data_IF_896300223107
#
_entry.id   IF_896300223107
#
_cell.length_a   1.000
_cell.length_b   1.000
_cell.length_c   1.000
_cell.angle_alpha   90.00
_cell.angle_beta   90.00
_cell.angle_gamma   90.00
#
_symmetry.space_group_name_H-M   'P 1'
#
loop_
_entity.id
_entity.type
_entity.pdbx_description
1 polymer ?
#
# COMPACT_ATOMS: atom_id res chain seq x y z
N UNK A 1 88.47 -30.69 43.57
CA UNK A 1 89.22 -29.63 42.73
C UNK A 1 88.33 -28.62 42.24
N UNK A 2 88.28 -27.72 42.56
CA UNK A 2 87.51 -26.24 41.44
C UNK A 2 87.20 -26.30 40.45
N UNK A 3 85.63 -25.74 40.22
CA UNK A 3 85.35 -24.66 39.72
C UNK A 3 83.92 -24.78 38.87
N UNK A 4 83.29 -24.36 39.35
CA UNK A 4 82.62 -22.94 39.14
C UNK A 4 82.18 -22.99 37.76
N UNK A 5 80.55 -22.75 37.05
CA UNK A 5 80.67 -21.47 35.40
C UNK A 5 78.96 -21.70 36.17
N UNK A 6 78.61 -20.11 36.04
CA UNK A 6 77.42 -19.69 35.98
C UNK A 6 76.82 -19.77 34.55
N UNK A 7 75.36 -20.04 34.26
CA UNK A 7 74.73 -19.27 33.53
C UNK A 7 73.45 -19.51 33.77
N UNK A 8 72.38 -17.98 33.47
CA UNK A 8 71.28 -17.62 34.02
C UNK A 8 70.75 -17.19 32.64
N UNK A 9 69.88 -18.03 32.55
CA UNK A 9 69.21 -17.61 31.49
C UNK A 9 67.45 -17.26 31.81
N UNK A 10 67.19 -15.79 31.96
CA UNK A 10 66.10 -15.32 32.36
C UNK A 10 64.98 -15.97 31.60
N UNK A 11 63.55 -16.03 32.59
CA UNK A 11 62.53 -16.16 32.09
C UNK A 11 61.45 -14.93 32.73
N UNK A 12 61.48 -13.94 31.97
CA UNK A 12 60.35 -12.75 32.23
C UNK A 12 59.30 -13.76 32.15
N UNK A 13 58.40 -13.41 33.42
CA UNK A 13 56.85 -13.90 33.16
C UNK A 13 56.23 -12.92 32.29
N UNK A 14 55.66 -13.53 31.57
CA UNK A 14 54.64 -13.06 30.90
C UNK A 14 53.20 -12.43 31.53
N UNK A 15 53.60 -11.56 31.82
CA UNK A 15 51.98 -10.92 32.66
C UNK A 15 51.16 -11.10 31.23
N UNK A 16 50.37 -12.50 32.13
CA UNK A 16 48.88 -12.56 31.67
C UNK A 16 47.97 -11.57 31.55
N UNK A 17 48.44 -10.24 30.49
CA UNK A 17 47.11 -9.68 30.40
C UNK A 17 46.08 -9.91 30.49
N UNK A 18 44.68 -9.66 31.29
CA UNK A 18 43.76 -10.40 31.23
C UNK A 18 43.05 -10.13 30.05
N UNK A 19 42.57 -10.50 29.35
CA UNK A 19 42.09 -10.81 27.66
C UNK A 19 40.53 -10.49 28.41
N UNK A 20 40.75 -11.43 29.50
CA UNK A 20 38.91 -11.27 30.01
C UNK A 20 38.15 -10.35 30.32
N UNK A 21 39.33 -9.16 30.99
CA UNK A 21 39.01 -7.79 31.21
C UNK A 21 38.65 -6.95 29.89
N UNK A 22 39.66 -7.24 28.69
CA UNK A 22 39.06 -6.57 27.52
C UNK A 22 37.97 -6.84 26.91
N UNK A 23 37.38 -8.01 26.31
CA UNK A 23 36.15 -8.79 26.54
C UNK A 23 35.55 -8.41 27.08
N UNK A 24 35.23 -7.96 29.10
CA UNK A 24 34.20 -7.63 28.96
C UNK A 24 33.45 -6.11 28.99
N UNK A 25 35.18 -5.20 28.76
CA UNK A 25 34.91 -3.69 28.81
C UNK A 25 33.92 -4.10 27.38
N UNK A 26 34.22 -4.60 26.75
CA UNK A 26 34.03 -4.60 25.08
C UNK A 26 31.85 -5.08 25.42
N UNK A 27 31.95 -6.03 25.94
CA UNK A 27 30.60 -6.20 26.37
C UNK A 27 29.83 -5.35 27.01
N UNK A 28 30.03 -4.78 27.73
CA UNK A 28 29.63 -3.82 28.63
C UNK A 28 29.42 -2.30 27.89
N UNK A 29 30.60 -1.99 27.56
CA UNK A 29 30.54 -0.97 25.77
C UNK A 29 29.33 -1.27 25.18
N UNK A 30 29.16 -2.20 24.44
CA UNK A 30 27.98 -3.07 23.81
C UNK A 30 26.85 -2.97 23.94
N UNK A 31 26.95 -3.34 25.25
CA UNK A 31 25.13 -3.27 25.89
C UNK A 31 24.92 -1.71 26.16
N UNK A 32 25.88 -0.71 26.74
CA UNK A 32 25.98 0.38 26.85
C UNK A 32 25.06 1.38 25.65
N UNK A 33 25.93 1.30 24.66
CA UNK A 33 25.70 1.31 23.06
C UNK A 33 23.74 1.08 22.66
N UNK A 34 23.48 -0.33 23.17
CA UNK A 34 22.51 -0.79 22.96
C UNK A 34 21.39 -0.04 23.29
N UNK A 35 21.79 -0.91 24.59
CA UNK A 35 20.17 0.41 25.80
C UNK A 35 20.50 1.74 25.62
N UNK A 36 21.57 2.59 25.12
CA UNK A 36 21.15 3.63 24.61
C UNK A 36 20.83 4.13 23.67
N UNK A 37 20.97 3.74 22.44
CA UNK A 37 19.64 3.51 21.59
C UNK A 37 18.55 3.12 21.52
N UNK A 38 18.28 1.63 22.36
CA UNK A 38 17.16 1.69 22.46
C UNK A 38 16.29 2.80 23.43
N UNK A 39 16.95 3.13 24.78
CA UNK A 39 16.25 4.45 25.14
C UNK A 39 16.49 6.06 24.41
N UNK A 40 17.03 5.83 23.38
CA UNK A 40 17.32 7.24 22.35
C UNK A 40 15.98 7.40 21.61
N UNK A 41 15.57 5.71 21.22
CA UNK A 41 14.64 5.64 20.62
C UNK A 41 13.46 5.91 20.96
N UNK A 42 13.15 5.53 22.50
CA UNK A 42 12.36 5.57 23.55
C UNK A 42 12.03 7.12 24.00
N UNK A 43 12.98 7.93 23.92
CA UNK A 43 12.85 9.48 24.29
C UNK A 43 11.91 10.26 23.37
N UNK A 44 11.98 9.43 22.25
CA UNK A 44 10.70 10.68 21.21
C UNK A 44 9.47 10.65 21.71
N UNK A 45 8.89 9.70 22.78
CA UNK A 45 7.99 10.12 23.34
C UNK A 45 7.35 11.19 23.96
N UNK A 46 7.48 12.07 22.91
CA UNK A 46 7.51 13.88 23.47
C UNK A 46 6.24 14.09 23.68
N UNK A 47 5.66 14.34 24.43
CA UNK A 47 4.04 14.73 25.14
C UNK A 47 3.66 16.17 24.19
N UNK A 48 2.71 15.92 23.29
CA UNK A 48 1.47 16.47 22.39
C UNK A 48 1.52 18.21 22.91
N UNK A 49 2.36 19.00 22.46
CA UNK A 49 2.00 20.60 21.60
C UNK A 49 2.83 21.04 20.24
N UNK A 50 2.13 21.34 19.61
CA UNK A 50 2.45 22.31 18.53
C UNK A 50 3.35 21.76 17.30
N UNK A 51 4.60 20.58 17.53
CA UNK A 51 5.18 19.70 16.58
C UNK A 51 4.54 19.37 15.73
N UNK A 52 3.51 18.03 16.06
CA UNK A 52 2.43 17.33 15.03
C UNK A 52 1.76 18.52 14.30
N UNK A 53 1.46 19.59 14.64
CA UNK A 53 0.50 20.30 13.84
C UNK A 53 1.74 20.96 12.71
N UNK A 54 2.98 21.52 12.90
CA UNK A 54 3.62 21.69 11.89
C UNK A 54 3.70 20.08 11.51
N UNK A 55 3.94 19.33 11.98
CA UNK A 55 4.03 17.88 10.82
C UNK A 55 2.90 18.07 10.16
N UNK A 56 1.94 17.85 10.59
CA UNK A 56 0.59 17.48 9.49
C UNK A 56 0.96 18.93 8.29
N UNK A 57 1.59 19.72 8.50
CA UNK A 57 1.95 20.97 7.53
C UNK A 57 2.93 20.42 6.29
N UNK A 58 3.86 19.73 7.23
CA UNK A 58 4.90 19.27 6.30
C UNK A 58 4.65 18.11 5.49
N UNK A 59 3.28 17.26 6.08
CA UNK A 59 2.86 16.12 4.91
C UNK A 59 2.47 16.82 3.47
N UNK A 60 3.02 16.20 2.32
CA UNK A 60 2.85 16.62 1.25
C UNK A 60 0.92 16.59 0.82
N UNK A 61 0.35 17.57 0.18
CA UNK A 61 -0.96 17.45 -0.15
C UNK A 61 -1.91 16.08 -0.35
N UNK A 62 -2.79 15.55 0.45
CA UNK A 62 -3.12 14.54 0.19
C UNK A 62 -4.33 14.67 -1.01
N UNK A 63 -4.41 13.59 -1.50
CA UNK A 63 -5.44 13.22 -3.27
C UNK A 63 -6.68 12.17 -2.98
N UNK A 64 -7.71 12.82 -2.52
CA UNK A 64 -9.07 11.80 -2.28
C UNK A 64 -9.70 11.85 -3.72
N UNK A 65 -10.42 11.03 -4.10
CA UNK A 65 -11.55 10.79 -5.12
C UNK A 65 -12.75 11.30 -4.30
N UNK A 66 -13.42 12.45 -4.90
CA UNK A 66 -14.91 12.79 -4.56
C UNK A 66 -15.47 12.38 -5.69
N UNK A 67 -16.62 11.16 -5.84
CA UNK A 67 -17.63 10.73 -6.89
C UNK A 67 -18.96 12.01 -6.52
N UNK A 68 -19.45 12.31 -7.77
CA UNK A 68 -20.30 13.14 -7.56
C UNK A 68 -21.91 13.01 -7.39
N UNK A 69 -21.72 11.80 -7.49
CA UNK A 69 -23.35 10.70 -6.47
C UNK A 69 -23.18 9.14 -7.31
N UNK A 70 -24.04 8.18 -6.95
CA UNK A 70 -23.71 7.12 -7.11
C UNK A 70 -24.64 6.68 -9.10
N UNK A 71 -23.47 6.01 -9.47
CA UNK A 71 -24.11 5.63 -11.12
C UNK A 71 -25.47 5.65 -11.88
N UNK A 72 -26.28 5.16 -11.16
CA UNK A 72 -27.54 4.63 -12.04
C UNK A 72 -28.31 5.56 -12.06
N UNK A 73 -28.35 6.38 -11.23
CA UNK A 73 -28.96 8.22 -10.74
C UNK A 73 -29.19 9.09 -12.40
N UNK A 74 -29.60 8.83 -12.89
CA UNK A 74 -29.83 9.37 -14.42
C UNK A 74 -30.39 11.23 -13.84
N UNK A 75 -30.36 11.38 -12.98
CA UNK A 75 -30.75 13.23 -12.43
C UNK A 75 -29.45 13.85 -12.80
N UNK A 76 -29.91 15.35 -13.99
CA UNK A 76 -29.20 15.62 -14.44
C UNK A 76 -28.17 17.09 -13.40
N UNK A 77 -28.39 16.57 -12.01
CA UNK A 77 -28.32 17.50 -11.05
C UNK A 77 -27.01 16.58 -10.58
N UNK A 78 -26.22 15.74 -10.78
CA UNK A 78 -24.64 15.20 -10.42
C UNK A 78 -23.87 15.57 -11.23
N UNK A 79 -23.13 16.33 -10.35
CA UNK A 79 -22.10 16.95 -10.73
C UNK A 79 -21.20 15.75 -11.02
N UNK A 80 -19.73 16.07 -11.87
CA UNK A 80 -18.49 15.26 -12.19
C UNK A 80 -17.85 14.73 -11.24
N UNK A 81 -17.43 13.57 -10.94
CA UNK A 81 -16.26 13.36 -9.46
C UNK A 81 -14.88 14.22 -10.55
N UNK A 82 -14.36 13.73 -8.98
CA UNK A 82 -13.02 14.84 -8.83
C UNK A 82 -11.87 14.59 -7.85
N UNK A 83 -10.83 14.61 -8.28
CA UNK A 83 -9.77 14.13 -7.55
C UNK A 83 -9.81 15.76 -6.99
N UNK A 84 -9.67 15.65 -5.57
CA UNK A 84 -9.15 16.98 -4.92
C UNK A 84 -7.51 16.91 -4.19
N UNK A 85 -7.14 18.17 -4.02
CA UNK A 85 -6.14 18.04 -3.16
C UNK A 85 -6.35 19.11 -2.00
N UNK A 86 -6.20 18.85 -0.85
CA UNK A 86 -6.75 19.05 0.55
C UNK A 86 -5.78 18.94 1.62
N UNK A 87 -5.43 19.51 2.17
CA UNK A 87 -4.58 19.62 3.62
C UNK A 87 -5.53 18.76 4.57
N UNK A 88 -4.79 17.66 5.44
CA UNK A 88 -5.28 16.84 6.40
C UNK A 88 -6.66 17.54 7.47
N UNK A 89 -5.97 18.46 7.77
CA UNK A 89 -7.04 19.62 8.61
C UNK A 89 -6.95 20.90 8.39
N UNK A 90 -6.78 20.82 6.65
CA UNK A 90 -7.11 21.91 5.80
C UNK A 90 -8.71 21.94 5.08
N UNK A 91 -8.87 23.29 5.34
CA UNK A 91 -10.40 23.07 4.65
C UNK A 91 -10.32 23.52 2.92
N UNK A 92 -9.05 24.00 3.00
CA UNK A 92 -8.83 24.73 1.31
C UNK A 92 -8.80 23.55 0.16
N UNK A 93 -9.66 22.96 -0.51
CA UNK A 93 -9.75 22.17 -1.66
C UNK A 93 -9.48 22.60 -2.95
N UNK A 94 -8.79 22.23 -3.10
CA UNK A 94 -8.30 22.16 -4.88
C UNK A 94 -8.62 21.18 -6.00
N UNK A 95 -10.02 21.87 -6.74
CA UNK A 95 -9.65 20.30 -8.16
C UNK A 95 -8.68 20.05 -8.56
N UNK A 96 -7.90 18.71 -8.96
CA UNK A 96 -7.16 18.80 -9.25
C UNK A 96 -7.21 18.01 -10.92
N UNK A 97 -8.60 16.95 -10.82
CA UNK A 97 -8.89 16.91 -11.99
C UNK A 97 -10.22 16.47 -12.01
N UNK A 98 -11.22 16.61 -12.97
CA UNK A 98 -12.67 16.79 -13.39
C UNK A 98 -12.71 15.44 -14.40
N UNK A 99 -13.56 14.51 -13.90
CA UNK A 99 -14.22 13.63 -15.22
C UNK A 99 -15.83 13.37 -14.75
N UNK A 100 -16.71 12.81 -15.75
CA UNK A 100 -17.78 12.62 -15.59
C UNK A 100 -17.60 11.73 -15.01
N UNK A 101 -16.86 10.90 -14.56
CA UNK A 101 -17.05 8.77 -13.89
C UNK A 101 -15.71 8.84 -13.71
N UNK A 102 -15.29 9.02 -12.41
CA UNK A 102 -14.06 8.36 -12.14
C UNK A 102 -14.16 6.88 -11.53
N UNK A 103 -13.57 5.94 -12.57
CA UNK A 103 -13.61 4.54 -11.27
C UNK A 103 -12.49 4.36 -10.47
N UNK A 104 -11.43 4.69 -10.57
CA UNK A 104 -10.58 4.38 -9.74
C UNK A 104 -9.22 5.81 -10.13
N UNK A 105 -8.24 5.97 -9.33
CA UNK A 105 -6.86 6.71 -9.61
C UNK A 105 -6.02 6.08 -8.97
N UNK A 106 -4.74 6.50 -9.20
CA UNK A 106 -3.44 5.78 -8.75
C UNK A 106 -2.69 7.15 -8.75
N UNK A 107 -1.76 6.89 -7.66
CA UNK A 107 -0.72 8.40 -7.60
C UNK A 107 0.77 7.88 -7.02
N UNK A 108 1.61 8.19 -7.53
CA UNK A 108 3.33 8.26 -7.12
C UNK A 108 3.73 9.56 -7.06
N UNK A 109 4.56 9.84 -6.52
CA UNK A 109 5.69 11.30 -6.21
C UNK A 109 5.54 12.17 -7.77
N UNK A 110 5.49 11.76 -9.28
CA UNK A 110 4.85 12.25 -10.36
C UNK A 110 4.19 12.22 -10.66
N UNK A 111 3.44 11.31 -10.92
CA UNK A 111 2.51 10.32 -11.76
C UNK A 111 1.25 10.94 -11.05
N UNK A 112 -0.18 11.34 -11.78
CA UNK A 112 -1.41 10.66 -11.37
C UNK A 112 -2.14 9.87 -12.50
N UNK A 113 -2.60 8.79 -12.45
CA UNK A 113 -2.93 7.94 -13.56
C UNK A 113 -4.35 8.36 -12.85
N UNK A 114 -5.79 7.90 -14.23
CA UNK A 114 -7.38 8.49 -13.50
C UNK A 114 -7.68 7.52 -14.86
N UNK A 115 -8.68 6.41 -14.45
CA UNK A 115 -9.31 5.64 -15.38
C UNK A 115 -10.80 6.12 -15.05
N UNK A 116 -11.64 7.19 -16.39
CA UNK A 116 -12.34 7.63 -16.44
C UNK A 116 -13.26 6.76 -17.22
N UNK A 117 -14.66 6.31 -16.87
CA UNK A 117 -15.59 5.27 -17.33
C UNK A 117 -16.37 5.80 -18.59
N UNK A 118 -16.65 5.17 -19.39
CA UNK A 118 -17.79 6.07 -20.52
C UNK A 118 -19.10 5.36 -20.21
N UNK A 119 -20.02 6.19 -19.88
CA UNK A 119 -21.34 5.94 -19.41
C UNK A 119 -22.27 4.66 -19.93
N UNK A 120 -22.01 4.30 -21.34
CA UNK A 120 -23.46 3.47 -21.86
C UNK A 120 -22.36 2.53 -22.27
N UNK A 121 -20.85 2.50 -22.58
CA UNK A 121 -20.25 1.24 -23.42
C UNK A 121 -19.16 0.57 -21.89
N UNK A 122 -19.10 1.75 -20.71
CA UNK A 122 -18.38 0.79 -19.48
C UNK A 122 -16.68 1.12 -20.43
N UNK A 123 -16.50 1.46 -20.95
CA UNK A 123 -15.09 1.50 -21.66
C UNK A 123 -14.35 2.40 -20.73
N UNK A 124 -13.36 2.17 -20.63
CA UNK A 124 -12.40 3.14 -20.00
C UNK A 124 -11.35 3.79 -20.84
N UNK A 125 -11.14 5.08 -20.37
CA UNK A 125 -10.05 5.96 -20.98
C UNK A 125 -9.29 5.93 -19.42
N UNK A 126 -7.91 5.96 -20.06
CA UNK A 126 -6.61 6.67 -18.86
C UNK A 126 -6.32 7.67 -19.04
N UNK A 127 -6.23 8.69 -18.09
CA UNK A 127 -5.56 10.11 -18.56
C UNK A 127 -4.75 10.03 -17.42
N UNK A 128 -2.85 10.69 -17.81
CA UNK A 128 -2.27 10.44 -16.87
C UNK A 128 -2.04 12.25 -16.74
N UNK A 129 -1.72 12.74 -15.72
CA UNK A 129 -1.18 13.95 -15.13
C UNK A 129 0.29 13.99 -14.57
N UNK A 130 0.56 15.17 -15.08
CA UNK A 130 2.11 15.50 -14.28
C UNK A 130 2.00 16.31 -12.65
N UNK A 131 2.20 15.74 -11.35
CA UNK A 131 1.68 16.44 -10.68
C UNK A 131 3.04 17.19 -10.20
N UNK A 132 4.03 17.24 -10.76
CA UNK A 132 4.90 18.61 -10.64
C UNK A 132 5.26 19.70 -11.67
N UNK A 133 3.97 19.70 -12.44
CA UNK A 133 3.32 20.48 -12.80
C UNK A 133 2.32 21.56 -11.74
N UNK A 134 3.06 22.67 -11.43
CA UNK A 134 2.10 23.52 -10.50
C UNK A 134 0.77 23.81 -10.77
N UNK A 135 0.16 23.95 -12.08
CA UNK A 135 -0.95 24.02 -12.53
C UNK A 135 -1.27 22.90 -13.41
N UNK A 136 -0.62 22.28 -13.34
CA UNK A 136 -1.68 20.82 -14.08
C UNK A 136 -3.34 20.92 -13.84
N UNK A 137 -4.24 20.88 -15.31
CA UNK A 137 -5.80 20.55 -14.64
C UNK A 137 -5.79 19.49 -15.43
N UNK A 138 -6.83 19.06 -15.76
CA UNK A 138 -7.35 17.89 -16.34
C UNK A 138 -7.45 18.25 -18.06
N UNK A 139 -7.08 19.63 -18.46
CA UNK A 139 -6.97 19.84 -19.74
C UNK A 139 -5.26 19.93 -20.03
N UNK A 140 -4.45 19.53 -19.33
CA UNK A 140 -3.36 19.09 -19.65
C UNK A 140 -2.77 17.62 -19.52
N UNK A 141 -4.13 16.58 -18.92
CA UNK A 141 -3.95 15.47 -19.11
C UNK A 141 -3.64 15.12 -20.65
N UNK A 142 -2.50 13.31 -20.48
CA UNK A 142 -1.95 13.06 -21.60
C UNK A 142 -2.85 11.59 -21.72
N UNK A 143 -3.56 11.24 -22.87
CA UNK A 143 -3.71 9.93 -22.87
C UNK A 143 -2.77 8.86 -22.71
N UNK A 144 -3.33 7.98 -22.12
CA UNK A 144 -2.67 6.22 -21.69
C UNK A 144 -3.48 5.45 -22.84
N UNK A 145 -3.18 5.88 -24.20
CA UNK A 145 -3.72 4.70 -24.98
C UNK A 145 -4.11 3.18 -24.04
N UNK A 146 -5.23 2.55 -24.13
CA UNK A 146 -5.26 1.01 -24.59
C UNK A 146 -5.31 0.31 -25.87
N UNK A 147 -4.56 -0.40 -25.35
CA UNK A 147 -4.07 -1.43 -27.06
C UNK A 147 -5.86 -1.99 -27.59
N UNK A 148 -6.92 -2.00 -26.97
CA UNK A 148 -8.03 -2.52 -27.58
C UNK A 148 -9.25 -1.48 -26.80
N UNK A 149 -10.64 -1.45 -27.19
CA UNK A 149 -11.89 -1.21 -26.05
C UNK A 149 -12.13 -1.64 -25.05
N UNK A 150 -11.87 -1.51 -23.37
CA UNK A 150 -11.64 -2.01 -22.50
C UNK A 150 -12.53 -1.83 -21.33
N UNK A 151 -12.55 -2.06 -20.31
CA UNK A 151 -12.93 -1.87 -18.86
C UNK A 151 -11.54 -1.98 -18.29
N UNK A 152 -11.37 -1.15 -17.28
CA UNK A 152 -9.61 -1.20 -16.64
C UNK A 152 -10.76 -1.80 -15.49
N UNK A 153 -9.98 -2.91 -15.07
CA UNK A 153 -10.30 -3.76 -13.68
C UNK A 153 -9.36 -3.55 -12.67
N UNK A 154 -8.18 -3.01 -12.93
CA UNK A 154 -7.03 -3.06 -11.97
C UNK A 154 -6.15 -1.99 -12.61
N UNK A 155 -5.75 -1.14 -11.68
CA UNK A 155 -4.67 -0.34 -11.74
C UNK A 155 -3.46 -0.08 -11.06
N UNK A 156 -2.27 0.03 -11.40
CA UNK A 156 -0.79 0.62 -10.46
C UNK A 156 -0.07 1.64 -11.34
N UNK A 157 0.42 1.70 -10.50
CA UNK A 157 1.11 2.80 -10.42
C UNK A 157 2.71 2.34 -10.04
N UNK A 158 4.21 2.94 -10.38
CA UNK A 158 5.27 3.17 -9.59
C UNK A 158 6.57 3.17 -10.50
N UNK A 159 6.65 4.72 -10.07
CA UNK A 159 7.59 5.13 -10.77
C UNK A 159 7.11 5.82 -12.20
N UNK A 160 8.29 5.82 -13.16
CA UNK A 160 7.24 5.74 -14.77
C UNK A 160 6.98 4.57 -15.45
N UNK A 161 6.18 3.56 -14.49
CA UNK A 161 5.76 2.57 -14.95
C UNK A 161 4.71 2.38 -14.91
N UNK A 162 3.20 2.08 -15.42
CA UNK A 162 1.55 1.84 -14.85
C UNK A 162 1.45 0.36 -15.74
N UNK A 163 0.75 -0.22 -14.42
CA UNK A 163 -0.06 -1.29 -15.41
C UNK A 163 -1.27 -1.44 -15.05
N UNK A 164 -2.11 -2.03 -15.92
CA UNK A 164 -3.70 -2.26 -15.25
C UNK A 164 -4.02 -3.85 -15.64
N UNK A 165 -5.11 -4.16 -15.10
CA UNK A 165 -5.66 -5.49 -15.99
C UNK A 165 -6.52 -4.62 -16.35
N UNK A 166 -7.16 -5.77 -17.36
CA UNK A 166 -8.54 -4.60 -18.45
C UNK A 166 -9.13 -6.34 -18.92
N UNK A 167 -10.29 -5.66 -19.14
CA UNK A 167 -11.58 -6.93 -19.80
C UNK A 167 -11.82 -5.84 -20.75
N UNK A 168 -11.60 -6.58 -22.24
CA UNK A 168 -11.81 -6.13 -23.64
C UNK A 168 -13.39 -6.04 -23.85
N UNK A 169 -13.83 -5.11 -24.68
CA UNK A 169 -15.60 -5.41 -24.75
C UNK A 169 -15.57 -6.03 -25.61
N UNK A 170 -15.02 -6.46 -26.56
CA UNK A 170 -14.97 -7.69 -27.45
C UNK A 170 -14.86 -8.92 -26.42
N UNK A 171 -16.24 -9.88 -26.18
CA UNK A 171 -16.45 -11.05 -25.42
C UNK A 171 -15.55 -12.07 -26.03
N UNK A 172 -15.03 -11.75 -27.65
CA UNK A 172 -14.02 -12.84 -28.41
C UNK A 172 -12.97 -12.86 -27.66
N UNK A 173 -12.16 -11.80 -26.92
CA UNK A 173 -11.16 -12.08 -26.36
C UNK A 173 -11.10 -11.81 -24.89
N UNK A 174 -9.83 -12.76 -24.53
CA UNK A 174 -9.61 -13.22 -23.13
C UNK A 174 -9.86 -11.56 -21.86
N UNK A 175 -10.46 -12.40 -20.99
CA UNK A 175 -10.59 -11.04 -19.76
C UNK A 175 -9.24 -11.05 -18.91
N UNK A 176 -9.04 -10.25 -18.40
CA UNK A 176 -8.37 -9.69 -17.47
C UNK A 176 -6.75 -9.28 -17.59
N UNK A 177 -6.70 -9.32 -19.05
CA UNK A 177 -5.44 -9.28 -19.92
C UNK A 177 -4.50 -8.10 -19.12
N UNK A 178 -3.04 -8.34 -18.70
CA UNK A 178 -2.33 -7.35 -18.15
C UNK A 178 -2.01 -6.47 -19.24
N UNK A 179 -1.87 -4.98 -19.17
CA UNK A 179 -1.57 -3.92 -20.26
C UNK A 179 -0.27 -3.01 -19.09
N UNK A 180 0.78 -2.95 -19.97
CA UNK A 180 2.00 -1.74 -19.45
C UNK A 180 2.04 -0.64 -20.46
N UNK A 181 2.98 0.07 -19.70
CA UNK A 181 2.87 1.60 -19.99
C UNK A 181 4.18 2.10 -19.19
N UNK A 182 5.11 2.72 -20.44
CA UNK A 182 6.58 3.24 -19.25
C UNK A 182 6.77 4.56 -20.00
N UNK A 183 6.66 5.39 -18.92
CA UNK A 183 6.07 6.60 -19.54
C UNK A 183 7.78 7.47 -19.32
N UNK A 184 8.50 6.63 -18.98
CA UNK A 184 9.91 7.36 -19.18
C UNK A 184 10.70 8.23 -20.78
N UNK A 185 10.38 9.51 -20.78
CA UNK A 185 11.01 10.13 -22.41
C UNK A 185 9.60 10.26 -22.86
N UNK A 186 8.29 9.78 -22.70
CA UNK A 186 7.41 9.96 -23.12
C UNK A 186 6.91 11.02 -23.24
N UNK A 187 6.94 12.02 -24.68
CA UNK A 187 6.11 12.91 -25.00
C UNK A 187 4.81 13.00 -25.72
N UNK A 188 3.90 12.63 -25.00
CA UNK A 188 2.44 12.72 -25.40
C UNK A 188 1.66 11.81 -25.54
N UNK A 189 0.99 11.09 -26.36
CA UNK A 189 0.32 9.58 -26.11
C UNK A 189 1.05 8.49 -25.81
N UNK A 190 0.87 7.55 -25.34
CA UNK A 190 1.42 6.63 -24.51
C UNK A 190 0.50 5.00 -25.17
N UNK A 191 0.73 4.54 -26.18
CA UNK A 191 -0.09 3.21 -25.98
C UNK A 191 0.83 2.41 -25.42
N UNK A 192 -0.47 1.16 -24.52
CA UNK A 192 -0.20 0.44 -23.49
C UNK A 192 0.20 -1.04 -24.17
N UNK A 193 1.46 -1.79 -23.92
CA UNK A 193 1.79 -2.96 -24.26
C UNK A 193 1.11 -3.92 -23.53
N UNK A 194 0.76 -5.04 -24.20
CA UNK A 194 -0.22 -6.39 -23.13
C UNK A 194 1.32 -6.88 -22.87
N UNK A 195 1.20 -7.52 -21.68
CA UNK A 195 2.00 -8.10 -21.12
C UNK A 195 1.93 -9.58 -21.42
N UNK A 196 3.59 -10.49 -21.80
CA UNK A 196 3.37 -11.74 -22.55
C UNK A 196 4.36 -12.34 -21.20
N UNK A 197 4.15 -13.70 -21.15
CA UNK A 197 5.62 -14.27 -20.78
C UNK A 197 6.72 -14.82 -21.48
N UNK A 198 7.70 -15.12 -21.36
CA UNK A 198 8.38 -15.43 -22.40
C UNK A 198 8.42 -16.71 -23.22
N UNK A 199 7.61 -17.52 -23.17
CA UNK A 199 6.75 -17.83 -24.32
C UNK A 199 6.07 -17.55 -24.86
N UNK A 200 5.57 -16.22 -24.50
CA UNK A 200 4.25 -15.34 -25.96
C UNK A 200 3.15 -15.53 -24.98
N UNK A 201 2.80 -16.20 -23.89
CA UNK A 201 1.76 -16.53 -23.48
C UNK A 201 1.16 -15.27 -22.79
N UNK A 202 -0.42 -14.84 -23.07
CA UNK A 202 -0.79 -13.09 -22.25
C UNK A 202 -0.99 -13.35 -20.87
N UNK A 203 0.00 -12.63 -20.24
CA UNK A 203 -0.39 -12.47 -18.49
C UNK A 203 -2.30 -11.92 -18.40
N UNK A 204 -2.68 -13.00 -17.37
CA UNK A 204 -3.87 -12.66 -16.98
C UNK A 204 -3.83 -12.78 -15.58
N UNK A 205 -4.84 -11.60 -15.54
CA UNK A 205 -5.46 -11.48 -13.71
C UNK A 205 -6.74 -10.56 -13.74
N UNK A 206 -6.83 -10.33 -12.13
CA UNK A 206 -7.72 -9.90 -12.15
C UNK A 206 -7.43 -8.24 -10.57
N UNK A 207 -6.43 -8.64 -10.68
CA UNK A 207 -5.74 -7.59 -9.61
C UNK A 207 -4.08 -7.47 -10.00
N UNK A 208 -3.53 -6.43 -9.95
CA UNK A 208 -2.03 -5.73 -10.28
C UNK A 208 -1.58 -5.39 -9.23
N UNK A 209 -0.45 -5.46 -9.00
CA UNK A 209 0.84 -4.12 -7.98
C UNK A 209 1.69 -4.27 -8.90
N UNK A 210 2.37 -3.20 -8.64
CA UNK A 210 3.47 -2.99 -8.79
C UNK A 210 4.99 -3.36 -7.83
N UNK A 211 5.80 -3.85 -8.26
CA UNK A 211 7.09 -3.51 -7.26
C UNK A 211 7.60 -1.97 -7.19
N UNK A 212 8.10 -1.92 -5.96
CA UNK A 212 8.63 -0.40 -5.96
C UNK A 212 9.50 0.31 -7.09
N UNK A 213 10.18 -0.73 -7.64
CA UNK A 213 11.16 -0.23 -9.03
C UNK A 213 10.31 -0.38 -9.75
N UNK A 214 9.34 -0.49 -10.05
CA UNK A 214 8.05 -0.81 -11.14
C UNK A 214 8.73 -1.58 -12.30
N UNK A 215 9.65 -2.64 -11.69
CA UNK A 215 10.07 -3.61 -12.99
C UNK A 215 9.54 -4.70 -12.74
N UNK A 216 8.62 -5.44 -11.81
CA UNK A 216 7.80 -6.36 -12.07
C UNK A 216 6.42 -5.84 -11.80
N UNK A 217 5.72 -6.75 -12.23
CA UNK A 217 4.22 -6.74 -11.60
C UNK A 217 4.00 -8.24 -10.97
N UNK A 218 3.54 -8.10 -10.09
CA UNK A 218 2.63 -8.91 -8.98
C UNK A 218 0.84 -8.86 -9.72
N UNK A 219 0.62 -10.10 -10.08
CA UNK A 219 -1.01 -10.24 -10.91
C UNK A 219 -1.37 -11.47 -10.19
N UNK A 220 -2.92 -11.40 -9.75
CA UNK A 220 -3.92 -11.99 -8.80
C UNK A 220 -4.31 -12.52 -10.20
N UNK A 221 -4.30 -14.19 -10.51
CA UNK A 221 -4.92 -15.20 -11.59
C UNK A 221 -6.40 -15.32 -11.08
N UNK A 222 -7.52 -15.58 -11.19
CA UNK A 222 -8.62 -15.51 -11.22
C UNK A 222 -8.62 -17.00 -10.25
N UNK A 223 -7.88 -17.95 -10.41
CA UNK A 223 -7.85 -19.05 -9.20
C UNK A 223 -7.30 -19.27 -8.05
N UNK A 224 -6.43 -17.19 -7.60
CA UNK A 224 -6.23 -17.01 -6.65
C UNK A 224 -4.55 -16.83 -6.85
N UNK A 225 -4.40 -17.90 -7.71
CA UNK A 225 -2.79 -18.08 -8.03
C UNK A 225 -1.80 -16.01 -8.29
N UNK A 226 -0.88 -16.07 -7.52
CA UNK A 226 0.00 -14.47 -7.23
C UNK A 226 1.37 -15.13 -8.23
N UNK A 227 1.34 -14.35 -9.21
CA UNK A 227 2.14 -14.44 -10.32
C UNK A 227 3.25 -13.25 -10.24
N UNK A 228 4.34 -13.28 -10.11
CA UNK A 228 5.35 -12.34 -10.20
C UNK A 228 5.70 -12.17 -11.82
N UNK A 229 5.39 -11.13 -12.67
CA UNK A 229 6.06 -11.38 -13.95
C UNK A 229 6.95 -9.98 -14.37
N UNK A 230 7.87 -9.83 -15.47
CA UNK A 230 8.87 -8.74 -16.01
C UNK A 230 7.62 -7.96 -17.00
N UNK A 231 7.77 -6.52 -16.61
CA UNK A 231 6.52 -5.71 -17.66
C UNK A 231 7.29 -5.53 -18.52
N UNK A 232 8.77 -5.67 -19.15
CA UNK A 232 9.11 -5.02 -20.50
C UNK A 232 10.27 -6.00 -20.66
N UNK A 233 10.51 -6.54 -21.63
CA UNK A 233 11.63 -7.63 -22.17
C UNK A 233 13.01 -6.91 -21.89
N UNK A 234 13.01 -5.73 -22.09
CA UNK A 234 14.72 -4.76 -21.66
C UNK A 234 14.72 -3.74 -20.84
N UNK A 235 15.00 -3.23 -20.27
CA UNK A 235 14.90 -1.90 -19.73
C UNK A 235 16.64 -1.38 -20.67
N UNK A 236 16.44 -0.25 -21.55
CA UNK A 236 17.61 0.14 -22.34
C UNK A 236 18.94 0.11 -21.28
N UNK A 237 18.54 0.24 -20.18
CA UNK A 237 20.03 0.50 -19.19
C UNK A 237 19.97 -0.64 -18.22
N UNK A 238 19.09 -1.72 -18.05
CA UNK A 238 19.44 -2.73 -17.83
C UNK A 238 18.43 -3.98 -18.21
N UNK A 239 19.71 -5.23 -18.59
CA UNK A 239 18.97 -6.23 -19.01
C UNK A 239 18.67 -7.21 -17.54
N UNK A 240 17.21 -7.84 -17.99
CA UNK A 240 16.97 -8.87 -16.84
C UNK A 240 18.02 -9.90 -17.10
N UNK A 241 18.02 -10.46 -16.47
CA UNK A 241 18.93 -11.97 -16.67
C UNK A 241 17.48 -13.10 -16.37
N UNK A 242 17.46 -14.03 -17.23
CA UNK A 242 16.54 -15.28 -17.85
C UNK A 242 15.93 -15.49 -16.52
N UNK A 243 16.49 -15.43 -15.26
CA UNK A 243 15.66 -15.71 -13.99
C UNK A 243 14.58 -14.87 -13.42
N UNK A 244 14.92 -13.71 -13.74
CA UNK A 244 14.20 -12.42 -13.19
C UNK A 244 13.08 -12.10 -14.43
N UNK A 245 13.16 -12.92 -15.77
CA UNK A 245 11.94 -12.82 -17.15
C UNK A 245 11.07 -13.71 -16.67
N UNK A 246 11.40 -14.89 -15.99
CA UNK A 246 11.09 -15.78 -16.01
C UNK A 246 9.70 -15.86 -14.71
N UNK A 247 8.21 -16.01 -14.96
CA UNK A 247 7.36 -16.16 -13.97
C UNK A 247 7.37 -16.59 -12.59
N UNK A 248 7.06 -15.54 -11.11
CA UNK A 248 7.37 -16.21 -10.29
C UNK A 248 6.29 -17.02 -9.71
N UNK A 249 5.87 -17.76 -9.20
CA UNK A 249 4.88 -18.13 -8.66
C UNK A 249 4.84 -17.25 -7.18
N UNK A 250 4.28 -17.11 -6.83
CA UNK A 250 4.29 -16.32 -5.31
C UNK A 250 3.05 -16.64 -3.98
N UNK A 251 2.23 -18.05 -4.63
CA UNK A 251 1.56 -18.84 -3.98
C UNK A 251 -0.10 -18.60 -4.19
N UNK A 252 -0.73 -19.19 -3.34
CA UNK A 252 -2.88 -18.75 -3.73
C UNK A 252 -2.86 -17.78 -2.42
N UNK A 253 -3.33 -16.50 -3.17
CA UNK A 253 -3.99 -15.60 -2.03
C UNK A 253 -5.30 -15.04 -2.72
N UNK A 254 -5.97 -14.79 -2.25
CA UNK A 254 -7.45 -13.71 -2.29
C UNK A 254 -7.20 -12.64 -2.76
N UNK A 255 -6.10 -11.58 -1.92
CA UNK A 255 -5.97 -10.07 -1.98
C UNK A 255 -4.18 -9.91 -1.75
N UNK A 256 -3.92 -8.86 -2.78
CA UNK A 256 -2.41 -8.15 -2.19
C UNK A 256 -3.21 -6.94 -1.28
N UNK A 257 -2.97 -6.65 0.08
CA UNK A 257 -3.13 -5.93 1.16
C UNK A 257 -2.29 -4.85 1.00
N UNK A 258 -1.02 -4.68 0.71
CA UNK A 258 -0.01 -3.52 1.00
C UNK A 258 1.21 -4.07 0.92
N UNK A 259 2.17 -3.10 0.52
CA UNK A 259 3.62 -2.99 0.54
C UNK A 259 4.05 -2.77 2.15
N UNK A 260 4.85 -4.11 2.48
CA UNK A 260 5.55 -3.49 3.88
C UNK A 260 6.97 -3.02 3.62
N UNK A 261 7.68 -3.07 5.19
CA UNK A 261 9.01 -3.02 5.24
C UNK A 261 9.33 -3.85 4.18
N UNK A 262 10.63 -3.58 3.68
CA UNK A 262 11.59 -4.30 2.56
C UNK A 262 11.40 -5.10 1.35
N UNK A 263 10.01 -4.35 1.23
CA UNK A 263 9.57 -4.35 -0.20
C UNK A 263 8.40 -5.82 -0.55
N UNK A 264 7.88 -6.08 0.57
CA UNK A 264 7.41 -7.50 0.86
C UNK A 264 6.07 -6.98 0.79
N UNK A 265 5.13 -7.71 0.14
CA UNK A 265 3.38 -7.91 -0.10
C UNK A 265 3.22 -8.27 0.94
N UNK A 266 2.23 -7.73 2.02
CA UNK A 266 1.15 -8.31 2.81
C UNK A 266 0.15 -8.69 1.58
N UNK A 267 -0.04 -9.86 1.96
CA UNK A 267 -1.16 -10.75 0.91
C UNK A 267 -2.17 -11.62 2.04
N UNK A 268 -3.86 -11.93 1.96
CA UNK A 268 -4.32 -12.76 2.45
C UNK A 268 -4.95 -14.11 1.60
N UNK A 269 -5.12 -14.82 2.22
CA UNK A 269 -5.69 -16.00 1.25
C UNK A 269 -7.27 -16.15 1.85
N UNK A 270 -7.86 -17.37 1.10
CA UNK A 270 -9.02 -17.75 1.19
C UNK A 270 -9.34 -18.25 2.60
N UNK A 271 -8.82 -18.55 3.37
CA UNK A 271 -8.80 -18.95 4.74
C UNK A 271 -8.87 -17.98 6.10
N UNK A 272 -8.54 -16.01 5.07
CA UNK A 272 -8.03 -15.19 6.29
C UNK A 272 -6.89 -15.58 6.81
N UNK A 273 -5.63 -16.22 6.67
CA UNK A 273 -4.57 -16.11 7.04
C UNK A 273 -3.24 -15.19 6.27
N UNK A 274 -2.78 -14.09 6.82
CA UNK A 274 -2.09 -13.24 6.55
C UNK A 274 -0.99 -13.82 6.21
N UNK A 275 0.40 -13.50 5.08
CA UNK A 275 1.67 -13.55 5.09
C UNK A 275 2.31 -12.39 3.87
N UNK A 276 3.63 -12.51 4.53
CA UNK A 276 4.50 -11.25 3.84
C UNK A 276 5.10 -12.51 2.97
N UNK A 277 5.26 -11.53 1.37
CA UNK A 277 5.76 -11.91 0.35
C UNK A 277 7.10 -11.24 -0.23
N UNK A 278 8.25 -12.37 -0.51
CA UNK A 278 8.95 -11.11 -1.09
C UNK A 278 8.86 -11.82 -2.74
N UNK A 279 8.36 -10.32 -3.42
CA UNK A 279 8.03 -10.53 -4.96
C UNK A 279 9.77 -10.80 -6.23
N UNK A 280 10.43 -10.91 -4.85
CA UNK A 280 12.04 -10.56 -5.75
C UNK A 280 11.83 -12.33 -5.65
N UNK A 281 11.94 -12.89 -5.01
CA UNK A 281 12.58 -14.65 -4.38
C UNK A 281 11.88 -15.14 -4.40
N UNK A 282 10.63 -14.80 -3.95
CA UNK A 282 9.04 -16.10 -3.92
C UNK A 282 9.12 -16.12 -2.41
N UNK A 283 10.34 -15.57 -0.94
CA UNK A 283 10.04 -16.16 -0.14
C UNK A 283 9.04 -15.39 0.53
N UNK A 284 8.39 -16.40 1.20
CA UNK A 284 7.07 -16.23 1.99
C UNK A 284 6.97 -16.50 3.54
N UNK A 285 6.30 -16.04 4.08
CA UNK A 285 6.14 -15.73 5.79
C UNK A 285 5.04 -15.75 6.18
N UNK A 286 4.41 -16.55 6.52
CA UNK A 286 2.84 -16.49 7.49
C UNK A 286 3.28 -15.56 8.46
N UNK A 287 2.23 -14.74 8.87
CA UNK A 287 1.99 -13.95 9.87
C UNK A 287 1.19 -15.04 11.38
N UNK A 288 1.82 -14.65 12.23
CA UNK A 288 1.23 -14.79 13.76
C UNK A 288 0.22 -14.18 13.60
N UNK A 289 -1.57 -14.30 13.51
CA UNK A 289 -2.34 -13.67 13.74
C UNK A 289 -2.78 -13.80 14.89
N UNK A 290 -2.06 -14.67 16.48
CA UNK A 290 -2.79 -14.84 17.55
C UNK A 290 -2.85 -13.37 18.18
N UNK A 291 -4.16 -13.09 18.69
CA UNK A 291 -4.52 -11.99 19.43
C UNK A 291 -3.46 -11.43 20.04
N UNK A 292 -3.28 -10.17 19.82
CA UNK A 292 -2.45 -8.97 20.44
C UNK A 292 -3.18 -8.66 21.68
N UNK A 293 -1.78 -8.67 22.29
CA UNK A 293 -2.12 -7.57 24.08
C UNK A 293 -2.67 -6.44 23.85
N UNK A 294 -4.01 -6.53 24.69
CA UNK A 294 -4.73 -5.48 24.36
C UNK A 294 -5.88 -5.19 23.77
N UNK A 295 -6.17 -6.28 22.90
CA UNK A 295 -7.45 -6.77 22.34
C UNK A 295 -8.04 -7.45 22.82
N UNK A 296 -9.46 -7.38 22.94
CA UNK A 296 -10.10 -8.21 23.44
C UNK A 296 -10.46 -9.41 23.01
N UNK A 297 -10.47 -10.10 24.30
CA UNK A 297 -10.09 -11.97 23.89
C UNK A 297 -11.50 -12.95 23.17
N UNK A 298 -11.86 -11.95 22.69
CA UNK A 298 -13.44 -12.45 22.00
C UNK A 298 -13.86 -11.72 20.60
N UNK A 299 -12.71 -10.84 20.19
CA UNK A 299 -12.57 -10.20 18.96
C UNK A 299 -11.89 -10.67 18.05
N UNK A 300 -12.23 -11.02 16.72
CA UNK A 300 -12.07 -11.75 15.37
C UNK A 300 -10.80 -10.58 14.48
N UNK A 301 -9.69 -10.85 14.24
CA UNK A 301 -9.18 -9.97 13.05
C UNK A 301 -10.18 -10.03 11.56
N UNK A 302 -10.23 -8.82 11.03
CA UNK A 302 -11.28 -9.02 10.47
C UNK A 302 -10.97 -7.92 8.67
N UNK A 303 -9.51 -7.10 9.25
CA UNK A 303 -8.71 -6.50 8.31
C UNK A 303 -6.97 -6.11 8.94
N UNK A 304 -6.57 -6.43 7.78
CA UNK A 304 -4.83 -6.22 8.58
C UNK A 304 -4.29 -5.14 7.00
N UNK A 305 -3.58 -3.97 7.61
CA UNK A 305 -2.97 -2.97 6.35
C UNK A 305 -1.18 -3.09 7.07
N UNK A 306 -0.53 -2.97 6.33
CA UNK A 306 1.18 -2.68 6.61
C UNK A 306 0.96 -1.53 6.78
N UNK A 307 2.14 -1.63 7.68
CA UNK A 307 2.51 0.15 8.36
C UNK A 307 4.05 0.37 8.66
N UNK A 308 4.13 1.46 8.22
CA UNK A 308 5.59 1.59 9.16
C UNK A 308 6.18 1.15 10.38
N UNK A 309 5.32 1.04 11.43
CA UNK A 309 5.71 0.92 12.81
C UNK A 309 5.10 -0.56 12.86
N UNK A 310 4.38 -1.35 12.03
CA UNK A 310 4.10 -2.80 12.12
C UNK A 310 2.40 -2.49 11.27
N UNK A 311 1.63 -2.53 11.95
CA UNK A 311 0.23 -2.88 10.53
C UNK A 311 -0.34 -2.61 11.94
N UNK A 312 -1.50 -1.92 10.80
CA UNK A 312 -3.03 -1.78 11.25
C UNK A 312 -4.21 -2.58 11.32
N UNK A 313 -4.79 -3.01 12.11
CA UNK A 313 -5.51 -3.96 12.43
C UNK A 313 -7.05 -3.56 12.38
N UNK A 314 -7.96 -3.99 12.04
CA UNK A 314 -9.49 -3.80 12.67
C UNK A 314 -9.82 -5.21 13.20
N UNK A 315 -10.86 -5.17 14.39
CA UNK A 315 -11.13 -6.09 14.93
C UNK A 315 -12.16 -6.14 15.06
N UNK A 316 -13.21 -7.04 14.75
CA UNK A 316 -14.50 -7.25 14.82
C UNK A 316 -14.85 -8.04 16.18
N UNK A 317 -15.53 -7.39 17.37
CA UNK A 317 -16.26 -7.92 18.82
C UNK A 317 -17.89 -7.82 18.13
N UNK A 318 -18.60 -8.80 18.91
CA UNK A 318 -19.88 -8.97 18.50
C UNK A 318 -20.04 -9.15 20.17
N UNK A 319 -21.40 -8.49 20.52
CA UNK A 319 -22.46 -8.53 22.00
C UNK A 319 -23.94 -8.41 21.93
N UNK A 320 -24.46 -9.34 21.79
CA UNK A 320 -25.89 -9.60 21.17
C UNK A 320 -25.72 -9.24 19.43
N UNK A 321 -26.99 -8.52 19.19
CA UNK A 321 -26.75 -8.17 18.25
C UNK A 321 -25.77 -7.17 17.37
N UNK A 322 -25.39 -6.47 18.53
CA UNK A 322 -24.27 -5.16 17.93
C UNK A 322 -22.75 -5.76 17.65
N UNK A 323 -22.47 -5.73 16.52
CA UNK A 323 -20.98 -6.31 15.80
C UNK A 323 -20.35 -4.83 15.77
N UNK A 324 -19.18 -4.46 16.49
CA UNK A 324 -18.90 -3.37 16.51
C UNK A 324 -17.18 -3.39 16.21
N UNK A 325 -16.63 -3.07 14.94
CA UNK A 325 -15.31 -3.12 14.93
C UNK A 325 -14.41 -2.18 15.14
N UNK A 326 -13.37 -2.72 15.81
CA UNK A 326 -12.35 -1.42 16.81
C UNK A 326 -10.63 -1.63 16.03
N UNK A 327 -10.61 -0.16 15.57
CA UNK A 327 -9.39 -0.25 14.76
C UNK A 327 -8.01 -0.39 15.77
N UNK A 328 -7.29 -0.85 15.48
CA UNK A 328 -5.86 -0.98 16.12
C UNK A 328 -4.72 -0.90 15.38
N UNK A 329 -3.69 0.01 16.10
CA UNK A 329 -2.04 0.29 15.36
C UNK A 329 -1.58 -0.97 16.37
N UNK A 330 -0.78 -1.53 15.80
CA UNK A 330 -0.29 -3.25 16.15
C UNK A 330 1.25 -3.00 15.84
N UNK A 331 1.97 -2.73 16.80
CA UNK A 331 3.53 -2.39 17.26
C UNK A 331 4.30 -3.64 18.12
N UNK A 332 5.99 -3.58 18.44
CA UNK A 332 6.16 -5.04 18.88
C UNK A 332 5.90 -4.48 20.34
N UNK A 333 5.23 -3.30 21.12
CA UNK A 333 4.62 -3.26 22.53
C UNK A 333 3.23 -4.15 22.53
N UNK A 334 2.75 -4.57 21.55
CA UNK A 334 0.93 -4.82 21.41
C UNK A 334 0.44 -3.73 20.54
N UNK A 335 -0.89 -3.73 21.09
CA UNK A 335 -1.87 -3.25 20.47
C UNK A 335 -2.28 -2.33 21.17
N UNK A 336 -2.71 -0.48 20.17
CA UNK A 336 -3.30 0.58 21.15
C UNK A 336 -4.30 0.54 20.01
N UNK A 337 -5.77 0.64 20.60
CA UNK A 337 -6.93 1.28 19.66
C UNK A 337 -6.47 3.03 19.11
N UNK A 338 -7.13 3.01 17.81
CA UNK A 338 -7.36 3.89 17.41
C UNK A 338 -8.55 4.33 17.17
N UNK A 339 -9.66 3.77 16.85
CA UNK A 339 -10.59 4.38 16.40
C UNK A 339 -12.02 2.81 16.27
N UNK A 340 -12.90 3.20 16.92
CA UNK A 340 -13.96 2.26 17.35
C UNK A 340 -15.37 3.11 15.89
N UNK A 341 -15.63 1.91 15.12
CA UNK A 341 -17.14 2.14 14.01
C UNK A 341 -18.24 2.91 14.82
N UNK A 342 -18.70 4.10 14.42
CA UNK A 342 -19.81 4.42 14.90
C UNK A 342 -20.99 3.56 14.97
N UNK A 343 -21.78 3.57 16.46
CA UNK A 343 -22.82 2.98 15.96
C UNK A 343 -22.73 1.53 15.63
N UNK A 344 -23.88 1.40 14.14
CA UNK A 344 -24.01 0.20 13.63
C UNK A 344 -23.63 0.08 12.32
N UNK A 345 -22.09 1.15 11.76
CA UNK A 345 -21.52 1.15 10.60
C UNK A 345 -20.56 0.21 11.02
N UNK A 346 -19.82 -0.32 9.80
CA UNK A 346 -18.59 -0.74 9.71
C UNK A 346 -17.01 0.07 9.10
N UNK A 347 -16.00 -0.25 9.24
CA UNK A 347 -15.20 -0.18 8.78
C UNK A 347 -14.44 -0.76 7.37
N UNK A 348 -14.83 0.06 6.17
CA UNK A 348 -14.51 -0.46 4.81
C UNK A 348 -13.43 -0.24 4.52
N UNK A 349 -12.15 0.32 5.17
CA UNK A 349 -10.57 0.37 4.78
C UNK A 349 -10.13 0.90 5.76
N UNK A 350 -8.95 0.74 5.74
CA UNK A 350 -7.89 0.83 7.27
C UNK A 350 -6.30 1.12 6.18
N UNK A 351 -5.80 2.16 6.68
CA UNK A 351 -4.24 1.74 5.90
C UNK A 351 -3.51 3.14 6.86
N UNK A 352 -2.20 3.01 6.80
CA UNK A 352 -1.20 3.86 7.61
C UNK A 352 -0.45 5.31 6.33
N UNK A 353 -0.21 6.11 6.47
CA UNK A 353 0.27 7.01 5.75
C UNK A 353 2.04 6.54 5.64
N UNK A 354 2.64 6.67 4.74
CA UNK A 354 3.85 6.16 4.25
C UNK A 354 5.08 7.08 5.30
N UNK A 355 4.55 7.42 6.20
CA UNK A 355 5.26 8.69 7.35
C UNK A 355 5.35 7.25 8.65
N UNK A 356 4.05 7.00 8.42
CA UNK A 356 3.79 6.14 9.33
C UNK A 356 3.11 6.85 10.74
N UNK A 357 2.72 8.02 10.36
CA UNK A 357 2.50 8.92 11.39
C UNK A 357 0.96 9.28 11.76
N UNK A 358 0.27 8.79 10.56
CA UNK A 358 -1.28 8.98 10.44
C UNK A 358 -1.91 7.42 10.22
N UNK A 359 -3.53 7.19 10.32
CA UNK A 359 -4.06 6.28 10.04
C UNK A 359 -4.97 6.70 9.26
N UNK A 360 -5.59 6.78 8.60
CA UNK A 360 -6.88 6.60 7.94
C UNK A 360 -7.82 5.26 7.55
N UNK A 361 -9.06 6.26 8.18
CA UNK A 361 -10.15 5.11 8.61
C UNK A 361 -11.08 5.59 7.91
N UNK A 362 -11.41 4.48 6.89
CA UNK A 362 -12.92 4.89 5.98
C UNK A 362 -14.27 3.66 6.70
N UNK A 363 -15.01 4.52 7.05
CA UNK A 363 -16.46 4.20 7.82
C UNK A 363 -17.37 4.35 6.57
N UNK A 364 -18.31 2.51 6.73
CA UNK A 364 -19.32 3.39 5.68
C UNK A 364 -20.67 3.34 7.21
N UNK A 365 -22.18 3.50 6.69
CA UNK A 365 -23.46 3.71 7.53
C UNK A 365 -23.68 2.43 7.33
N UNK A 366 -24.76 1.39 7.92
CA UNK A 366 -25.04 -0.25 8.13
C UNK A 366 -25.78 0.04 7.08
N UNK A 367 -27.22 1.01 6.80
CA UNK A 367 -27.90 1.10 5.60
C UNK A 367 -27.26 1.84 4.57
N UNK A 368 -26.30 2.29 4.17
CA UNK A 368 -25.72 2.48 2.91
C UNK A 368 -26.07 1.75 1.68
N UNK A 369 -26.57 2.34 0.85
CA UNK A 369 -25.86 2.01 -0.76
C UNK A 369 -24.69 1.63 -1.31
N UNK A 370 -24.79 0.78 -2.80
CA UNK A 370 -23.78 1.09 -3.48
C UNK A 370 -23.92 2.06 -4.06
N UNK A 371 -22.74 2.85 -4.32
CA UNK A 371 -22.97 3.86 -5.47
C UNK A 371 -23.24 3.86 -6.90
N UNK A 372 -23.14 2.31 -7.19
CA UNK A 372 -23.37 1.54 -8.03
C UNK A 372 -22.03 1.79 -9.33
N UNK A 373 -20.87 1.66 -8.85
CA UNK A 373 -20.13 1.73 -9.95
C UNK A 373 -19.59 0.18 -10.14
N UNK A 374 -18.97 0.07 -11.12
CA UNK A 374 -19.16 -1.56 -11.82
C UNK A 374 -17.88 -1.77 -11.51
N UNK A 375 -16.38 -1.63 -11.36
CA UNK A 375 -16.01 -1.86 -11.03
C UNK A 375 -15.00 -2.01 -9.94
N UNK A 376 -15.13 -0.96 -8.91
CA UNK A 376 -14.78 -0.28 -7.98
C UNK A 376 -16.35 0.41 -6.90
N UNK A 377 -17.44 -0.29 -7.24
CA UNK A 377 -18.65 0.54 -5.81
C UNK A 377 -17.38 0.50 -5.16
N UNK A 378 -18.47 1.94 -4.46
CA UNK A 378 -18.49 2.59 -3.36
C UNK A 378 -19.69 2.27 -1.95
N UNK A 379 -19.59 2.66 -1.20
CA UNK A 379 -20.35 2.75 0.11
C UNK A 379 -21.01 4.72 -0.41
N UNK A 380 -22.23 4.66 -0.45
CA UNK A 380 -22.67 6.36 -0.16
C UNK A 380 -22.87 6.88 1.38
N UNK A 381 -22.16 7.59 1.39
CA UNK A 381 -21.60 8.41 2.82
C UNK A 381 -21.13 7.71 3.81
N UNK A 382 -19.72 6.69 2.97
CA UNK A 382 -18.67 6.45 3.60
C UNK A 382 -17.88 7.94 3.72
N UNK A 383 -17.34 8.06 5.06
CA UNK A 383 -16.28 9.38 5.53
C UNK A 383 -15.07 8.29 5.70
N UNK A 384 -14.12 8.98 5.54
CA UNK A 384 -12.65 8.65 5.82
C UNK A 384 -12.05 9.81 6.99
N UNK A 385 -11.99 9.59 8.30
CA UNK A 385 -11.22 10.56 9.58
C UNK A 385 -9.64 9.75 9.33
N UNK A 386 -8.45 10.89 9.79
CA UNK A 386 -7.57 10.89 9.92
C UNK A 386 -6.92 10.40 11.69
N UNK A 387 -6.45 9.39 11.93
CA UNK A 387 -6.17 9.50 13.16
C UNK A 387 -4.10 9.55 13.33
N UNK A 388 -3.89 10.33 14.66
CA UNK A 388 -2.41 10.43 14.57
C UNK A 388 -1.89 9.09 15.32
N UNK A 389 -1.38 8.06 14.37
CA UNK A 389 -0.80 6.57 14.44
C UNK A 389 -0.64 6.69 16.00
N UNK A 390 0.28 7.46 16.72
CA UNK A 390 0.17 7.14 18.03
C UNK A 390 -1.27 7.68 19.07
N UNK A 391 -2.10 7.67 18.94
CA UNK A 391 -2.94 7.86 20.09
C UNK A 391 -4.49 8.05 19.20
N UNK A 392 -5.14 7.92 19.84
CA UNK A 392 -6.79 7.84 19.68
C UNK A 392 -7.61 8.97 19.03
N UNK A 393 -6.76 9.99 18.53
CA UNK A 393 -7.39 11.52 18.25
C UNK A 393 -7.13 11.54 16.97
N UNK A 394 -8.64 11.59 16.42
CA UNK A 394 -8.82 12.09 14.86
C UNK A 394 -8.23 13.65 15.09
N UNK A 395 -7.60 14.06 13.86
CA UNK A 395 -6.88 14.96 13.91
C UNK A 395 -7.30 15.74 12.03
N UNK A 396 -8.43 15.39 11.59
CA UNK A 396 -8.94 16.03 10.64
C UNK A 396 -9.91 14.40 9.65
N UNK A 397 -10.65 15.20 8.70
CA UNK A 397 -11.68 14.13 7.77
C UNK A 397 -11.11 14.82 6.56
N UNK A 398 -10.67 13.79 5.86
CA UNK A 398 -10.59 13.72 3.96
C UNK A 398 -11.68 13.82 3.30
N UNK A 399 -12.28 14.67 2.38
CA UNK A 399 -13.56 15.18 1.50
C UNK A 399 -12.96 13.20 0.59
N UNK A 400 -14.19 12.76 0.74
CA UNK A 400 -14.19 11.48 -0.15
C UNK A 400 -13.84 10.26 -0.32
N UNK A 401 -12.91 9.23 -1.21
CA UNK A 401 -13.09 7.72 -0.24
C UNK A 401 -11.77 8.11 -0.15
N UNK A 402 -10.86 7.10 0.70
CA UNK A 402 -9.69 6.86 0.61
C UNK A 402 -8.66 7.88 0.06
N UNK A 403 -7.84 8.27 0.93
CA UNK A 403 -6.53 9.05 0.57
C UNK A 403 -5.54 8.64 -0.68
N UNK A 404 -4.83 8.73 -1.31
CA UNK A 404 -4.09 8.59 -2.63
C UNK A 404 -3.04 7.41 -2.00
N UNK A 405 -2.48 7.26 -0.94
CA UNK A 405 -2.09 6.98 -0.31
C UNK A 405 -2.03 5.29 0.54
N UNK A 406 -3.59 4.95 0.17
CA UNK A 406 -4.45 4.03 0.07
C UNK A 406 -4.41 3.06 -0.99
N UNK A 407 -4.13 3.83 -1.75
CA UNK A 407 -4.63 3.48 -3.42
C UNK A 407 -4.33 2.72 -3.75
N UNK A 408 -2.97 2.71 -3.56
CA UNK A 408 -1.88 1.18 -3.99
C UNK A 408 -2.22 -0.09 -4.35
N UNK A 409 -3.44 -0.51 -3.92
CA UNK A 409 -4.04 -2.03 -3.40
C UNK A 409 -5.37 -2.05 -3.84
N UNK A 410 -5.94 -2.40 -4.91
CA UNK A 410 -7.11 -2.43 -4.95
C UNK A 410 -8.06 -3.41 -4.49
N UNK A 411 -8.87 -3.05 -3.76
CA UNK A 411 -9.47 -4.22 -3.11
C UNK A 411 -9.89 -5.22 -4.25
N UNK A 412 -9.95 -6.26 -4.25
CA UNK A 412 -10.70 -7.18 -5.28
C UNK A 412 -11.92 -7.36 -4.23
N UNK A 413 -13.34 -7.33 -4.92
CA UNK A 413 -14.20 -7.41 -3.93
C UNK A 413 -14.49 -9.02 -4.15
N UNK A 414 -14.47 -9.72 -3.18
CA UNK A 414 -14.75 -11.25 -3.08
C UNK A 414 -15.91 -11.55 -2.92
N UNK A 415 -16.82 -11.90 -3.74
CA UNK A 415 -18.05 -11.92 -4.32
C UNK A 415 -19.23 -11.48 -5.99
N UNK A 416 -17.95 -10.86 -6.64
CA UNK A 416 -18.94 -10.65 -8.31
C UNK A 416 -18.54 -12.11 -8.93
N UNK A 417 -18.55 -13.05 -9.23
CA UNK A 417 -18.85 -14.24 -10.19
C UNK A 417 -19.84 -14.98 -9.81
#
# INVERSE_FOLDING_TARGET
MIRISTDRSGVTPRARWPWRVGVICTIVLLVAVFVGAQWYGQRENTVLTDANAAAVVDEAPVLSLRRGGGYQDDSALRGDDRIVRSGISDTGMQTVFTAPRIQTFVVDDRWIVVAVADRRTAATKLELLDRQASDATSKDARELVLPLDATVIGLALSGDTVSATINPLDYGQPGGQVVAWNLAGADGAVTGAPVHTPDGELVQGNQVVLTDDGRFAVVRQWDNTMLRVALFEVRTDQQYDDAEQAPLPLGSYTEVLGSAAQQRLLMSDQNGTFALVDPVNGGRQRLDTSQPKGVDSGSRLVRLAPAPFGAVAVYESSSGDQTTETVYALTGDGARRIATSPGRGSVSGVCASPSGRFIAVTTAPADASDDGYVMMPNVIGAKTEVFAADQPVSIGTLPGLRPSWCQGYQQVLAGLY
#
